data_IF_894670330214
#
_entry.id   IF_894670330214
#
_cell.length_a   1.000
_cell.length_b   1.000
_cell.length_c   1.000
_cell.angle_alpha   90.00
_cell.angle_beta   90.00
_cell.angle_gamma   90.00
#
_symmetry.space_group_name_H-M   'P 1'
#
loop_
_entity.id
_entity.type
_entity.pdbx_description
1 polymer ?
#
# COMPACT_ATOMS: atom_id res chain seq x y z
N UNK A 1 2.71 -17.09 -17.64
CA UNK A 1 3.23 -15.99 -16.89
C UNK A 1 3.11 -15.54 -15.41
N UNK A 2 3.80 -16.56 -14.07
CA UNK A 2 3.22 -16.32 -13.03
C UNK A 2 2.67 -15.16 -12.45
N UNK A 3 2.22 -14.64 -12.14
CA UNK A 3 1.79 -13.45 -11.49
C UNK A 3 2.07 -13.36 -10.01
N UNK A 4 3.30 -13.73 -9.10
CA UNK A 4 3.24 -13.39 -7.83
C UNK A 4 2.50 -12.64 -7.44
N UNK A 5 1.85 -13.06 -6.33
CA UNK A 5 0.91 -11.60 -5.18
C UNK A 5 2.17 -11.17 -4.86
N UNK A 6 2.14 -9.82 -4.97
CA UNK A 6 3.33 -9.30 -4.07
C UNK A 6 2.17 -7.93 -3.90
N UNK A 7 2.37 -8.63 -1.97
CA UNK A 7 1.19 -7.46 -1.09
C UNK A 7 1.97 -6.51 -1.12
N UNK A 8 1.55 -4.88 -0.88
CA UNK A 8 2.08 -4.07 -0.92
C UNK A 8 1.45 -2.85 0.74
N UNK A 9 2.32 -2.54 1.21
CA UNK A 9 1.80 -1.17 2.11
C UNK A 9 1.81 0.69 1.15
N UNK A 10 0.72 0.46 0.81
CA UNK A 10 0.54 1.68 0.11
C UNK A 10 -0.13 2.91 1.21
N UNK A 11 0.95 3.95 1.08
CA UNK A 11 0.43 5.48 2.08
C UNK A 11 -0.54 6.35 1.10
N UNK A 12 -1.46 7.14 1.82
CA UNK A 12 -2.18 7.75 1.21
C UNK A 12 -2.31 9.06 1.94
N UNK A 13 -2.27 9.96 1.48
CA UNK A 13 -2.81 11.53 2.20
C UNK A 13 -4.30 11.95 1.20
N UNK A 14 -5.36 11.93 2.53
CA UNK A 14 -6.40 12.17 1.65
C UNK A 14 -6.56 10.64 0.39
N UNK A 15 -7.20 11.61 -0.51
CA UNK A 15 -7.46 10.44 -2.17
C UNK A 15 -6.23 9.67 -2.80
N UNK A 16 -5.57 10.71 -2.15
CA UNK A 16 -3.65 10.88 -3.22
C UNK A 16 -3.06 9.58 -2.40
N UNK A 17 -2.45 8.44 -3.73
CA UNK A 17 -2.01 7.55 -3.24
C UNK A 17 -0.02 8.06 -3.29
N UNK A 18 0.45 8.28 -2.36
CA UNK A 18 1.74 8.77 -2.32
C UNK A 18 2.92 7.89 -2.71
N UNK A 19 3.11 6.48 -2.22
CA UNK A 19 4.01 5.63 -2.61
C UNK A 19 3.17 4.18 -1.87
N UNK A 20 3.25 2.92 -3.04
CA UNK A 20 3.21 1.54 -2.80
C UNK A 20 4.03 0.59 -2.80
N UNK A 21 4.58 0.26 -1.29
CA UNK A 21 6.29 -0.66 -1.32
C UNK A 21 5.91 -1.69 -1.01
N UNK A 22 6.49 -3.03 -2.08
CA UNK A 22 6.44 -4.40 -1.69
C UNK A 22 6.32 -4.67 -0.35
N UNK A 23 5.97 -5.84 -0.33
CA UNK A 23 6.10 -6.49 1.05
C UNK A 23 6.18 -7.96 1.12
N UNK A 24 6.83 -8.21 1.78
CA UNK A 24 6.52 -10.00 1.89
C UNK A 24 5.81 -10.90 2.96
N UNK A 25 4.68 -10.86 2.05
CA UNK A 25 3.69 -11.72 2.74
C UNK A 25 3.77 -13.22 4.11
N UNK A 26 5.40 -13.18 4.07
CA UNK A 26 5.60 -14.30 5.62
C UNK A 26 6.36 -13.38 6.73
N UNK A 27 6.74 -12.11 6.61
CA UNK A 27 6.85 -11.24 7.40
C UNK A 27 6.06 -10.34 7.75
N UNK A 28 4.39 -10.45 7.00
CA UNK A 28 3.80 -9.84 7.95
C UNK A 28 3.20 -9.74 9.32
N UNK A 29 3.27 -11.46 9.82
CA UNK A 29 2.92 -11.60 11.37
C UNK A 29 4.05 -11.51 12.09
N UNK A 30 5.40 -10.60 11.70
CA UNK A 30 6.70 -10.48 12.49
C UNK A 30 6.31 -8.71 13.40
N UNK A 31 6.58 -9.19 14.42
CA UNK A 31 6.62 -7.55 14.73
C UNK A 31 7.78 -6.57 14.65
N UNK A 32 6.65 -5.16 14.34
CA UNK A 32 7.49 -4.18 13.72
C UNK A 32 7.47 -4.37 12.27
N UNK A 33 7.63 -5.51 11.67
CA UNK A 33 7.69 -5.57 10.09
C UNK A 33 7.08 -3.92 9.18
N UNK A 34 5.81 -4.30 9.31
CA UNK A 34 4.84 -2.79 8.89
C UNK A 34 5.61 -1.57 9.60
N UNK A 35 5.65 -1.17 10.64
CA UNK A 35 6.26 -0.52 11.58
C UNK A 35 7.66 0.37 11.08
N UNK A 36 8.58 -0.88 10.35
CA UNK A 36 9.52 0.16 9.75
C UNK A 36 9.46 0.55 8.52
N UNK A 37 8.49 0.53 7.56
CA UNK A 37 8.06 1.03 6.54
C UNK A 37 7.23 2.12 6.77
N UNK A 38 6.38 2.13 7.59
CA UNK A 38 5.43 3.43 8.16
C UNK A 38 6.42 4.47 8.43
N UNK A 39 7.49 3.93 8.93
CA UNK A 39 8.20 5.01 9.63
C UNK A 39 9.07 5.73 8.58
N UNK A 40 9.47 4.87 8.24
CA UNK A 40 10.79 4.90 6.72
C UNK A 40 9.69 6.09 6.06
N UNK A 41 8.55 5.62 5.59
CA UNK A 41 7.46 6.73 4.52
C UNK A 41 7.25 8.09 5.60
N UNK A 42 6.69 8.18 6.73
CA UNK A 42 6.96 9.31 7.39
C UNK A 42 7.72 10.06 7.40
N UNK A 43 9.58 9.82 7.67
CA UNK A 43 10.33 10.12 7.55
C UNK A 43 10.51 10.65 5.66
N UNK A 44 10.55 10.52 5.20
CA UNK A 44 10.51 10.58 3.84
C UNK A 44 9.60 11.20 2.89
N UNK A 45 8.41 11.23 3.64
CA UNK A 45 7.13 12.49 3.26
C UNK A 45 6.86 13.59 4.50
N UNK A 46 7.78 14.00 5.72
CA UNK A 46 7.68 14.48 6.57
C UNK A 46 7.03 16.30 6.14
N UNK A 47 7.97 16.82 5.40
CA UNK A 47 7.81 17.82 4.42
C UNK A 47 5.85 17.88 3.95
N UNK A 48 5.94 16.77 3.40
CA UNK A 48 4.23 16.92 2.64
C UNK A 48 2.89 16.66 3.52
N UNK A 49 3.60 15.31 4.42
CA UNK A 49 2.70 15.27 5.58
C UNK A 49 2.46 16.47 6.81
N UNK A 50 3.18 17.23 6.69
CA UNK A 50 3.48 18.66 7.66
C UNK A 50 2.45 19.85 6.60
N UNK A 51 2.26 19.75 5.50
CA UNK A 51 1.98 20.46 5.02
C UNK A 51 0.14 20.16 5.01
N UNK A 52 -0.04 19.03 4.74
CA UNK A 52 -1.82 18.28 4.66
C UNK A 52 -2.45 18.78 5.69
N UNK A 53 -3.36 19.09 5.48
CA UNK A 53 -3.99 19.00 7.04
C UNK A 53 -4.53 17.21 7.50
N UNK A 54 -4.88 16.68 6.39
CA UNK A 54 -4.96 15.30 6.99
C UNK A 54 -3.99 14.18 6.98
N UNK A 55 -4.05 13.58 8.16
CA UNK A 55 -2.79 12.36 8.58
C UNK A 55 -2.68 11.37 7.43
N UNK A 56 -1.55 10.85 7.22
CA UNK A 56 -1.31 9.63 6.76
C UNK A 56 -1.93 8.46 6.76
N UNK A 57 -2.68 8.16 5.21
CA UNK A 57 -3.42 6.48 5.86
C UNK A 57 -2.37 5.24 5.29
N UNK A 58 -2.49 4.27 5.72
CA UNK A 58 -1.70 2.98 5.30
C UNK A 58 -2.52 1.71 5.47
N UNK A 59 -2.73 1.52 3.78
CA UNK A 59 -3.58 -0.05 3.74
C UNK A 59 -2.46 -0.97 3.01
N UNK A 60 -2.82 -2.20 3.83
CA UNK A 60 -2.21 -3.40 3.24
C UNK A 60 -2.94 -3.83 1.44
N UNK A 61 -2.34 -4.05 0.68
CA UNK A 61 -3.26 -4.72 -0.17
C UNK A 61 -2.47 -5.68 -0.80
N UNK A 62 -3.12 -6.88 -1.61
CA UNK A 62 -3.02 -7.91 -2.21
C UNK A 62 -3.42 -7.37 -3.60
N UNK A 63 -3.00 -6.80 -5.02
CA UNK A 63 -3.24 -7.04 -6.00
C UNK A 63 -3.51 -8.31 -6.49
N UNK A 64 -4.94 -8.22 -6.62
CA UNK A 64 -6.02 -9.04 -7.17
C UNK A 64 -5.21 -9.26 -8.73
N UNK A 65 -5.10 -9.55 -9.73
CA UNK A 65 -5.48 -9.53 -10.87
C UNK A 65 -6.28 -9.25 -11.34
N UNK A 66 -7.41 -8.19 -12.17
CA UNK A 66 -8.65 -8.40 -12.43
C UNK A 66 -9.22 -9.38 -13.30
N UNK A 67 -10.04 -10.35 -12.29
CA UNK A 67 -11.10 -10.86 -12.62
C UNK A 67 -11.44 -10.15 -13.93
N UNK A 68 -11.45 -11.04 -14.80
CA UNK A 68 -12.73 -10.53 -16.39
C UNK A 68 -13.99 -10.55 -15.56
N UNK A 69 -14.74 -9.94 -14.98
CA UNK A 69 -15.93 -10.13 -14.37
C UNK A 69 -16.43 -9.60 -15.81
N UNK A 70 -17.55 -10.56 -16.14
CA UNK A 70 -17.96 -10.58 -17.97
C UNK A 70 -18.74 -9.95 -18.41
N UNK A 71 -18.69 -9.35 -19.38
CA UNK A 71 -19.37 -8.66 -20.43
C UNK A 71 -20.17 -10.10 -20.51
N UNK A 72 -21.38 -9.91 -20.08
CA UNK A 72 -22.79 -10.99 -20.08
C UNK A 72 -23.68 -10.12 -21.26
N UNK A 73 -23.36 -9.89 -22.03
CA UNK A 73 -24.41 -9.88 -23.35
C UNK A 73 -25.15 -11.11 -23.26
N UNK A 74 -26.47 -10.46 -22.93
CA UNK A 74 -27.82 -10.90 -23.67
C UNK A 74 -28.94 -9.85 -23.41
#
# INVERSE_FOLDING_TARGET
MQTSNVMKLMMYIGNDLIEAVPLQQENLRLPGYLGKFKRSLKMKYSELISQSPQPPEFLVIEPTPPTQQGQKNK
#
